data_IF_605506465908
#
_entry.id   IF_605506465908
#
_cell.length_a   1.000
_cell.length_b   1.000
_cell.length_c   1.000
_cell.angle_alpha   90.00
_cell.angle_beta   90.00
_cell.angle_gamma   90.00
#
_symmetry.space_group_name_H-M   'P 1'
#
loop_
_entity.id
_entity.type
_entity.pdbx_description
1 polymer ?
#
# COMPACT_ATOMS: atom_id res chain seq x y z
N UNK A 1 -22.96 36.40 -33.99
CA UNK A 1 -23.04 35.03 -32.80
C UNK A 1 -21.86 33.95 -32.99
N UNK A 2 -21.56 34.59 -31.79
CA UNK A 2 -20.38 34.26 -31.12
C UNK A 2 -20.60 33.92 -29.37
N UNK A 3 -21.04 32.82 -28.86
CA UNK A 3 -21.20 32.32 -28.16
C UNK A 3 -20.33 32.26 -26.82
N UNK A 4 -19.71 32.75 -25.68
CA UNK A 4 -19.19 32.70 -25.17
C UNK A 4 -19.48 31.66 -23.90
N UNK A 5 -19.06 30.85 -24.13
CA UNK A 5 -18.17 29.76 -22.89
C UNK A 5 -16.86 29.60 -22.33
N UNK A 6 -17.37 30.43 -21.04
CA UNK A 6 -16.33 30.74 -20.08
C UNK A 6 -16.41 29.61 -19.24
N UNK A 7 -15.01 29.05 -18.89
CA UNK A 7 -15.08 27.97 -18.14
C UNK A 7 -14.78 28.92 -16.77
N UNK A 8 -16.20 28.87 -16.20
CA UNK A 8 -16.19 29.26 -14.62
C UNK A 8 -15.89 27.94 -13.83
N UNK A 9 -14.77 28.51 -13.10
CA UNK A 9 -13.92 27.84 -11.20
C UNK A 9 -14.85 26.77 -11.11
N UNK A 10 -14.49 25.70 -10.84
CA UNK A 10 -14.78 25.00 -9.99
C UNK A 10 -13.26 24.51 -9.10
N UNK A 11 -13.23 25.40 -7.56
CA UNK A 11 -12.89 25.37 -6.64
C UNK A 11 -11.31 25.61 -6.31
N UNK A 12 -10.68 26.27 -7.05
CA UNK A 12 -9.49 26.66 -6.34
C UNK A 12 -9.09 26.83 -5.02
N UNK A 13 -8.58 26.16 -4.27
CA UNK A 13 -8.29 25.91 -2.47
C UNK A 13 -7.37 27.58 -2.43
N UNK A 14 -8.14 28.34 -0.77
CA UNK A 14 -7.28 29.66 -0.79
C UNK A 14 -6.13 29.36 -0.44
N UNK A 15 -5.11 30.39 -1.12
CA UNK A 15 -3.89 30.49 -1.03
C UNK A 15 -3.49 31.23 0.23
N UNK A 16 -2.79 30.05 1.51
CA UNK A 16 -1.87 30.42 2.30
C UNK A 16 -2.10 31.80 3.03
N UNK A 17 -2.76 31.56 4.38
CA UNK A 17 -1.94 32.69 5.27
C UNK A 17 -2.03 31.75 6.76
N UNK A 18 -0.54 31.33 7.06
CA UNK A 18 -0.43 30.86 8.31
C UNK A 18 -0.09 31.84 9.05
N UNK A 19 -0.49 32.01 9.90
CA UNK A 19 -0.43 33.11 11.24
C UNK A 19 0.62 32.19 12.23
N UNK A 20 1.64 32.10 12.31
CA UNK A 20 3.02 31.57 13.18
C UNK A 20 2.06 31.60 14.98
N UNK A 21 2.09 30.60 15.36
CA UNK A 21 1.79 30.40 16.95
C UNK A 21 2.47 29.03 17.09
N UNK A 22 3.46 29.91 18.14
CA UNK A 22 4.37 28.97 18.83
C UNK A 22 3.83 28.38 20.53
N UNK A 23 3.73 27.05 20.57
CA UNK A 23 3.85 26.54 21.91
C UNK A 23 3.34 25.13 21.53
N UNK A 24 3.87 23.90 22.29
CA UNK A 24 4.66 23.90 23.20
C UNK A 24 4.75 22.06 23.39
N UNK A 25 5.62 21.34 23.75
CA UNK A 25 6.26 20.27 23.78
C UNK A 25 5.66 19.57 24.52
N UNK A 26 5.35 18.12 23.96
CA UNK A 26 4.95 16.71 24.56
C UNK A 26 6.02 15.55 24.19
N UNK A 27 6.51 15.50 25.12
CA UNK A 27 7.70 13.90 25.35
C UNK A 27 7.28 13.06 24.38
N UNK A 28 8.12 12.67 23.56
CA UNK A 28 8.42 11.58 22.61
C UNK A 28 9.47 10.71 23.78
N UNK A 29 8.83 9.47 23.86
CA UNK A 29 9.43 8.96 25.38
C UNK A 29 10.23 7.52 23.78
N UNK A 30 11.52 7.53 23.55
CA UNK A 30 12.46 6.93 22.99
C UNK A 30 12.19 5.77 23.94
N UNK A 31 11.29 4.42 23.43
CA UNK A 31 11.74 3.11 24.27
C UNK A 31 13.06 2.51 23.45
N UNK A 32 14.23 2.59 23.83
CA UNK A 32 15.64 1.70 23.20
C UNK A 32 15.50 0.34 23.64
N UNK A 33 15.40 -0.32 22.12
CA UNK A 33 15.47 -1.25 21.93
C UNK A 33 16.94 -1.70 21.77
N UNK A 34 17.74 -1.95 22.53
CA UNK A 34 19.32 -2.81 22.37
C UNK A 34 19.05 -3.95 22.48
N UNK A 35 18.87 -4.67 21.02
CA UNK A 35 18.82 -6.12 20.85
C UNK A 35 19.43 -6.58 19.86
N UNK A 36 21.35 -6.48 19.89
CA UNK A 36 22.39 -6.25 19.27
C UNK A 36 23.62 -7.57 19.87
N UNK A 37 22.42 -8.72 20.44
CA UNK A 37 23.17 -9.63 21.47
C UNK A 37 22.73 -10.81 21.03
N UNK A 38 22.16 -11.26 19.63
CA UNK A 38 21.52 -12.21 19.20
C UNK A 38 21.86 -12.75 17.64
N UNK A 39 23.15 -12.41 16.87
CA UNK A 39 23.41 -13.05 15.52
C UNK A 39 24.69 -13.39 15.65
N UNK A 40 25.59 -13.86 16.37
CA UNK A 40 26.79 -14.50 16.51
C UNK A 40 26.99 -16.13 16.89
N UNK A 41 25.43 -16.90 17.03
CA UNK A 41 25.82 -18.12 16.80
C UNK A 41 25.08 -18.93 16.14
N UNK A 42 23.56 -18.39 15.18
CA UNK A 42 23.65 -19.23 13.98
C UNK A 42 24.17 -18.98 12.99
N UNK A 43 25.30 -18.53 12.74
CA UNK A 43 25.77 -18.01 11.55
C UNK A 43 27.04 -19.24 11.37
N UNK A 44 27.49 -20.20 12.49
CA UNK A 44 29.05 -20.60 12.74
C UNK A 44 28.39 -22.53 11.87
N UNK A 45 27.13 -22.64 11.85
CA UNK A 45 26.47 -23.80 11.36
C UNK A 45 26.24 -23.87 10.31
N UNK A 46 25.91 -22.62 9.63
CA UNK A 46 25.39 -22.86 8.33
C UNK A 46 27.17 -22.97 7.39
N UNK A 47 27.59 -22.39 7.67
CA UNK A 47 28.67 -22.17 6.98
C UNK A 47 29.62 -23.97 6.70
N UNK A 48 29.39 -24.37 7.59
CA UNK A 48 30.02 -25.85 7.36
C UNK A 48 29.60 -26.84 6.74
N UNK A 49 28.00 -26.76 6.06
CA UNK A 49 27.51 -27.79 5.81
C UNK A 49 27.64 -27.34 3.55
N UNK A 50 27.61 -26.08 4.12
CA UNK A 50 28.08 -25.78 2.38
C UNK A 50 29.36 -25.55 1.55
N UNK A 51 30.34 -26.05 2.56
CA UNK A 51 31.98 -26.10 2.49
C UNK A 51 32.25 -27.89 1.16
N UNK A 52 30.82 -28.69 1.64
CA UNK A 52 31.29 -29.83 1.15
C UNK A 52 30.02 -30.37 0.03
N UNK A 53 29.45 -29.49 -0.57
CA UNK A 53 28.64 -29.42 -1.05
C UNK A 53 28.77 -30.16 -2.44
N UNK A 54 28.52 -30.90 -3.50
CA UNK A 54 29.29 -31.00 -5.04
C UNK A 54 28.28 -29.92 -5.58
N UNK A 55 29.39 -29.57 -6.62
CA UNK A 55 28.91 -28.37 -7.60
C UNK A 55 27.62 -28.46 -8.14
N UNK A 56 27.10 -29.49 -8.13
CA UNK A 56 26.10 -30.34 -8.71
C UNK A 56 24.71 -29.79 -7.32
N UNK A 57 25.03 -30.32 -6.57
CA UNK A 57 24.18 -29.86 -5.15
C UNK A 57 24.01 -28.36 -4.99
N UNK A 58 24.90 -27.31 -5.07
CA UNK A 58 24.89 -26.30 -5.19
C UNK A 58 24.12 -25.48 -6.21
N UNK A 59 24.84 -26.09 -7.47
CA UNK A 59 23.45 -25.24 -9.06
C UNK A 59 22.29 -26.17 -8.52
N UNK A 60 21.65 -27.36 -8.23
CA UNK A 60 20.31 -27.34 -7.73
C UNK A 60 19.89 -26.40 -6.97
N UNK A 61 20.36 -26.35 -5.93
CA UNK A 61 20.19 -25.36 -4.78
C UNK A 61 20.10 -23.42 -5.13
N UNK A 62 20.66 -23.60 -6.15
CA UNK A 62 20.23 -21.91 -6.66
C UNK A 62 19.68 -22.08 -8.33
N UNK A 63 18.80 -23.54 -8.61
CA UNK A 63 18.04 -22.98 -9.69
C UNK A 63 16.76 -22.98 -9.07
N UNK A 64 15.74 -21.77 -9.84
CA UNK A 64 14.88 -21.80 -9.03
C UNK A 64 13.81 -22.33 -9.71
N UNK A 65 12.76 -22.64 -9.10
CA UNK A 65 11.52 -23.64 -9.79
C UNK A 65 11.24 -22.88 -10.64
N UNK A 66 10.17 -23.72 -11.99
CA UNK A 66 9.88 -23.04 -12.78
C UNK A 66 8.67 -22.12 -12.94
N UNK A 67 7.73 -21.74 -11.65
CA UNK A 67 7.28 -21.64 -11.48
C UNK A 67 7.24 -19.95 -10.79
N UNK A 68 9.06 -19.99 -10.03
CA UNK A 68 9.42 -18.55 -10.03
C UNK A 68 9.06 -17.47 -11.12
N UNK A 69 8.50 -16.45 -10.14
CA UNK A 69 8.50 -14.85 -10.77
C UNK A 69 10.20 -14.62 -10.95
N UNK A 70 10.28 -14.25 -12.40
CA UNK A 70 11.16 -13.47 -12.73
C UNK A 70 11.78 -11.91 -11.55
N UNK A 71 13.02 -11.42 -11.42
CA UNK A 71 13.17 -10.43 -10.67
C UNK A 71 12.12 -9.15 -10.66
N UNK A 72 12.61 -8.78 -12.61
CA UNK A 72 11.84 -7.65 -13.43
C UNK A 72 10.48 -8.14 -12.62
N UNK A 73 9.41 -8.99 -12.66
CA UNK A 73 8.39 -9.23 -12.52
C UNK A 73 7.77 -9.14 -10.44
N UNK A 74 9.00 -9.44 -10.06
CA UNK A 74 8.63 -9.35 -8.81
C UNK A 74 9.27 -7.84 -8.22
N UNK A 75 9.90 -7.12 -8.96
CA UNK A 75 10.12 -5.82 -8.41
C UNK A 75 8.69 -4.89 -9.06
N UNK A 76 8.07 -5.35 -9.92
CA UNK A 76 6.40 -4.43 -10.11
C UNK A 76 5.79 -5.13 -9.17
N UNK A 77 5.60 -5.97 -8.77
CA UNK A 77 4.95 -6.73 -7.55
C UNK A 77 4.90 -5.61 -5.93
N UNK A 78 6.36 -5.79 -5.59
CA UNK A 78 6.55 -4.98 -4.41
C UNK A 78 6.86 -3.70 -5.09
N UNK A 79 6.99 -2.78 -5.76
CA UNK A 79 6.78 -1.73 -6.49
C UNK A 79 5.09 -0.94 -6.24
N UNK A 80 4.55 -1.42 -6.82
CA UNK A 80 3.32 -1.46 -7.07
C UNK A 80 2.60 -1.71 -5.85
N UNK A 81 2.58 -2.50 -4.99
CA UNK A 81 2.12 -2.20 -3.47
C UNK A 81 2.85 -0.99 -2.53
N UNK A 82 3.66 -0.65 -2.70
CA UNK A 82 4.90 0.49 -2.20
C UNK A 82 3.71 1.74 -2.60
N UNK A 83 3.36 1.88 -3.74
CA UNK A 83 2.51 2.81 -4.78
C UNK A 83 1.16 2.92 -4.26
N UNK A 84 0.22 1.97 -4.12
CA UNK A 84 -0.89 1.92 -3.31
C UNK A 84 -0.67 2.42 -1.89
N UNK A 85 0.01 1.80 -1.08
CA UNK A 85 0.17 2.36 0.08
C UNK A 85 0.42 3.97 0.18
N UNK A 86 1.44 4.58 -0.99
CA UNK A 86 1.83 6.05 -0.79
C UNK A 86 0.06 6.72 -1.34
N UNK A 87 -0.57 6.24 -2.39
CA UNK A 87 -1.43 6.71 -2.47
C UNK A 87 -2.85 6.84 -1.36
N UNK A 88 -3.03 6.02 -0.58
CA UNK A 88 -3.29 5.56 0.50
C UNK A 88 -3.20 6.66 1.67
N UNK A 89 -1.78 7.31 1.56
CA UNK A 89 -1.20 7.86 2.31
C UNK A 89 -1.93 9.33 2.06
N UNK A 90 -1.64 9.41 0.89
CA UNK A 90 -2.06 11.13 -0.08
C UNK A 90 -3.26 11.15 -0.04
N UNK A 91 -4.23 10.34 -0.19
CA UNK A 91 -6.13 10.37 0.17
C UNK A 91 -6.19 10.83 1.22
N UNK A 92 -5.58 10.75 2.70
CA UNK A 92 -5.69 10.47 3.75
C UNK A 92 -5.18 11.81 4.07
N UNK A 93 -3.95 12.22 3.93
CA UNK A 93 -3.87 13.81 3.72
C UNK A 93 -4.56 14.82 3.17
N UNK A 94 -4.76 14.63 1.57
CA UNK A 94 -5.68 15.79 1.30
C UNK A 94 -7.15 15.56 2.19
N UNK A 95 -7.90 14.05 2.71
CA UNK A 95 -8.73 14.77 3.67
C UNK A 95 -8.62 15.21 4.62
N UNK A 96 -7.44 15.46 5.21
CA UNK A 96 -7.23 16.06 6.43
C UNK A 96 -6.98 18.04 5.99
N UNK A 97 -5.75 18.10 4.84
CA UNK A 97 -5.76 19.36 4.19
C UNK A 97 -7.15 19.80 3.83
N UNK A 98 -7.99 19.44 2.71
CA UNK A 98 -9.27 20.01 2.52
C UNK A 98 -10.35 20.14 3.45
N UNK A 99 -10.29 19.42 4.75
CA UNK A 99 -11.18 19.29 6.03
C UNK A 99 -12.50 18.45 5.26
N UNK A 100 -12.34 18.29 4.20
CA UNK A 100 -13.10 17.29 3.40
C UNK A 100 -13.42 15.55 4.42
N UNK A 101 -13.40 15.10 5.03
CA UNK A 101 -13.00 13.65 5.59
C UNK A 101 -13.70 12.76 5.12
N UNK A 102 -14.88 13.01 4.12
CA UNK A 102 -15.43 11.91 2.86
C UNK A 102 -13.92 10.94 2.70
N UNK A 103 -13.19 11.97 2.12
CA UNK A 103 -11.71 11.35 1.37
C UNK A 103 -11.13 10.43 2.12
N UNK A 104 -10.76 10.70 3.78
CA UNK A 104 -10.59 9.87 4.61
C UNK A 104 -11.32 7.87 4.45
N UNK A 105 -12.46 8.29 4.26
CA UNK A 105 -13.27 6.93 4.08
C UNK A 105 -12.82 6.28 2.69
N UNK A 106 -12.18 6.96 1.61
CA UNK A 106 -11.86 6.62 0.45
C UNK A 106 -10.63 5.52 1.07
N UNK A 107 -9.83 6.48 1.61
CA UNK A 107 -8.25 5.45 1.77
C UNK A 107 -8.75 4.32 2.91
N UNK A 108 -9.26 4.42 3.92
CA UNK A 108 -10.15 3.11 4.77
C UNK A 108 -10.52 2.14 3.51
N UNK A 109 -11.13 2.27 2.05
CA UNK A 109 -12.01 1.62 1.39
C UNK A 109 -10.78 0.88 0.35
N UNK A 110 -9.88 1.64 0.15
CA UNK A 110 -8.03 1.30 -0.51
C UNK A 110 -7.90 -0.06 0.50
N UNK A 111 -8.25 -0.18 1.81
CA UNK A 111 -7.15 -1.57 2.73
C UNK A 111 -7.38 -2.56 1.58
N UNK A 112 -8.78 -3.46 1.36
CA UNK A 112 -9.25 -4.59 1.13
C UNK A 112 -8.41 -4.75 -0.14
N UNK A 113 -8.48 -3.65 -1.21
CA UNK A 113 -7.70 -4.07 -2.30
C UNK A 113 -5.92 -4.31 -1.86
N UNK A 114 -5.59 -3.83 -1.21
CA UNK A 114 -4.13 -3.93 -0.34
C UNK A 114 -3.91 -5.10 -0.23
N UNK A 115 -4.90 -5.91 0.63
CA UNK A 115 -4.91 -7.25 1.21
C UNK A 115 -4.78 -8.06 0.05
N UNK A 116 -5.67 -7.80 -0.98
CA UNK A 116 -5.83 -8.28 -2.14
C UNK A 116 -4.33 -8.59 -2.86
N UNK A 117 -3.52 -7.53 -3.13
CA UNK A 117 -2.40 -7.54 -3.23
C UNK A 117 -1.62 -8.78 -2.92
N UNK A 118 -1.19 -8.43 -1.38
CA UNK A 118 -0.51 -9.31 -0.95
C UNK A 118 -1.05 -10.33 -0.24
N UNK A 119 -2.05 -11.40 -0.63
CA UNK A 119 -2.67 -12.40 -1.08
C UNK A 119 -1.94 -12.97 -2.25
N UNK A 120 -1.96 -12.14 -3.64
CA UNK A 120 -1.31 -12.47 -4.68
C UNK A 120 0.35 -12.64 -4.51
N UNK A 121 0.78 -11.71 -3.92
CA UNK A 121 2.41 -11.52 -3.64
C UNK A 121 2.73 -12.62 -2.77
N UNK A 122 1.55 -13.69 -1.77
CA UNK A 122 1.91 -14.59 -0.44
C UNK A 122 1.77 -15.64 -1.87
N UNK A 123 0.94 -15.90 -3.12
CA UNK A 123 0.73 -17.19 -3.28
C UNK A 123 2.13 -16.96 -4.49
N UNK A 124 2.87 -15.87 -4.71
CA UNK A 124 4.13 -16.35 -5.53
C UNK A 124 4.77 -16.08 -5.21
N UNK A 125 5.22 -16.51 -3.47
CA UNK A 125 6.38 -16.04 -2.85
C UNK A 125 6.56 -17.69 -2.52
N UNK A 126 5.14 -18.41 -2.48
CA UNK A 126 5.21 -19.73 -2.09
C UNK A 126 5.23 -20.51 -3.83
N UNK A 127 5.96 -20.17 -4.51
CA UNK A 127 5.89 -20.73 -6.05
C UNK A 127 4.18 -21.27 -6.54
N UNK A 128 3.44 -20.30 -6.37
CA UNK A 128 2.06 -21.06 -6.48
C UNK A 128 1.50 -22.30 -6.41
N UNK A 129 2.32 -22.62 -4.88
CA UNK A 129 1.56 -23.90 -4.34
C UNK A 129 0.23 -24.34 -4.04
N UNK A 130 -0.15 -25.44 -4.47
CA UNK A 130 -1.60 -25.69 -4.26
C UNK A 130 -1.96 -25.82 -2.78
N UNK A 131 -1.59 -25.80 -2.03
CA UNK A 131 -1.96 -26.18 -0.79
C UNK A 131 -2.25 -24.47 -0.14
N UNK A 132 -2.01 -23.47 -1.23
CA UNK A 132 -2.17 -21.87 -1.26
C UNK A 132 -3.03 -21.37 -1.67
N UNK A 133 -3.71 -22.37 -2.72
CA UNK A 133 -4.52 -21.80 -3.85
C UNK A 133 -5.92 -21.04 -3.30
N UNK A 134 -6.20 -21.23 -1.97
CA UNK A 134 -7.22 -20.62 -1.11
C UNK A 134 -6.98 -18.86 -1.17
N UNK A 135 -5.76 -18.28 -1.11
CA UNK A 135 -5.19 -16.95 -1.12
C UNK A 135 -5.94 -16.79 -2.39
N UNK A 136 -5.96 -17.83 -3.52
CA UNK A 136 -6.50 -17.08 -5.12
C UNK A 136 -7.84 -16.51 -4.68
N UNK A 137 -8.90 -17.42 -4.39
CA UNK A 137 -10.16 -17.48 -3.87
C UNK A 137 -10.33 -15.78 -3.07
N UNK A 138 -9.54 -15.94 -2.44
CA UNK A 138 -9.52 -14.80 -1.08
C UNK A 138 -8.76 -13.72 -1.91
N UNK A 139 -8.38 -13.72 -2.66
CA UNK A 139 -7.80 -12.35 -3.86
C UNK A 139 -8.73 -11.65 -4.39
N UNK A 140 -9.16 -12.74 -4.82
CA UNK A 140 -10.49 -12.60 -5.41
C UNK A 140 -11.96 -12.05 -4.91
N UNK A 141 -12.04 -12.42 -3.82
CA UNK A 141 -13.11 -11.86 -2.64
C UNK A 141 -12.83 -10.59 -2.58
N UNK A 142 -11.27 -10.33 -1.83
CA UNK A 142 -11.04 -8.90 -1.20
C UNK A 142 -10.92 -8.26 -2.59
N UNK A 143 -10.52 -8.52 -3.84
CA UNK A 143 -10.94 -7.36 -4.89
C UNK A 143 -12.31 -7.09 -5.67
N UNK A 144 -13.47 -7.88 -4.87
CA UNK A 144 -15.01 -7.45 -5.13
C UNK A 144 -15.06 -7.49 -3.83
N UNK A 145 -15.17 -7.04 -2.90
CA UNK A 145 -15.50 -6.24 -1.55
C UNK A 145 -15.15 -5.17 -1.56
N UNK A 146 -13.41 -4.97 -2.19
CA UNK A 146 -12.52 -3.79 -2.25
C UNK A 146 -13.03 -3.00 -3.18
N UNK A 147 -13.31 -2.92 -4.32
CA UNK A 147 -14.29 -2.71 -5.47
C UNK A 147 -14.80 -1.86 -4.86
N UNK A 148 -16.06 -2.87 -4.53
CA UNK A 148 -17.55 -2.40 -3.65
C UNK A 148 -17.33 -0.93 -3.10
N UNK A 149 -16.28 -1.48 -1.74
CA UNK A 149 -16.06 -0.47 -0.95
C UNK A 149 -15.58 0.79 -1.30
N UNK A 150 -14.55 1.05 -1.95
CA UNK A 150 -13.99 2.38 -3.10
C UNK A 150 -15.48 3.06 -3.67
N UNK A 151 -16.27 2.10 -4.11
CA UNK A 151 -17.44 2.67 -5.02
C UNK A 151 -18.40 3.26 -4.47
N UNK A 152 -18.76 2.95 -2.83
CA UNK A 152 -19.08 3.13 -1.78
C UNK A 152 -19.00 4.40 -1.34
N UNK A 153 -17.52 4.73 -0.95
CA UNK A 153 -16.73 5.92 -0.50
C UNK A 153 -16.78 7.15 -1.84
N UNK A 154 -16.45 6.39 -2.86
CA UNK A 154 -16.82 7.66 -3.89
C UNK A 154 -17.70 7.93 -3.84
N UNK A 155 -19.35 7.46 -4.10
CA UNK A 155 -20.59 7.64 -4.20
C UNK A 155 -20.87 8.55 -2.58
N UNK A 156 -20.12 8.81 -1.48
CA UNK A 156 -20.47 9.40 -0.88
C UNK A 156 -19.35 10.65 -0.57
N UNK A 157 -18.26 10.43 -1.41
CA UNK A 157 -17.44 11.63 -1.88
C UNK A 157 -18.53 12.54 -2.80
N UNK A 158 -18.82 12.11 -3.84
CA UNK A 158 -19.92 12.85 -4.32
C UNK A 158 -21.57 13.27 -4.07
N UNK A 159 -21.96 12.42 -3.03
CA UNK A 159 -23.25 13.10 -2.42
C UNK A 159 -22.31 13.98 -1.43
N UNK A 160 -21.16 14.28 -0.61
CA UNK A 160 -20.86 15.30 0.03
C UNK A 160 -20.37 16.87 -1.16
N UNK A 161 -20.07 16.27 -2.08
CA UNK A 161 -19.47 17.57 -2.83
C UNK A 161 -20.76 18.33 -3.35
N UNK A 162 -21.66 17.87 -3.70
CA UNK A 162 -23.08 18.40 -4.28
C UNK A 162 -23.97 19.27 -2.96
N UNK A 163 -23.69 18.23 -1.84
CA UNK A 163 -24.04 19.22 -0.52
C UNK A 163 -23.20 20.60 -0.29
N UNK A 164 -21.95 20.76 -1.13
CA UNK A 164 -21.44 21.91 -0.51
C UNK A 164 -21.61 23.08 -1.51
N UNK A 165 -21.80 22.63 -3.09
CA UNK A 165 -22.31 23.42 -4.18
C UNK A 165 -24.12 23.95 -3.72
N UNK A 166 -24.83 23.21 -2.70
CA UNK A 166 -26.28 23.53 -3.28
C UNK A 166 -26.40 24.97 -2.06
N UNK A 167 -24.81 25.31 -1.08
CA UNK A 167 -25.62 26.01 -0.26
C UNK A 167 -24.38 26.99 -0.28
N UNK A 168 -24.34 27.44 -1.53
CA UNK A 168 -23.40 28.38 -1.99
C UNK A 168 -24.78 29.74 -2.90
#
# INVERSE_FOLDING_TARGET
MAAYYTLSAACTPPLLSLHSSSSSSSHRKRCSFSSAALLLVAGATAAGVVACAPPAALAAALEEPRNALSLPTWVIHVSSVVEWIAAMLLVWEYGELSGFRAWKGLSWGMVLPLASALCACTWHFFYDSESLEVLVALQAGLTVFGNLTMCIAAFRIFKASQGGCKNL
#
